data_IF_786414881006
#
_entry.id   IF_786414881006
#
_cell.length_a   1.000
_cell.length_b   1.000
_cell.length_c   1.000
_cell.angle_alpha   90.00
_cell.angle_beta   90.00
_cell.angle_gamma   90.00
#
_symmetry.space_group_name_H-M   'P 1'
#
loop_
_entity.id
_entity.type
_entity.pdbx_description
1 polymer ?
#
# COMPACT_ATOMS: atom_id res chain seq x y z
N UNK A 1 15.90 -13.64 -18.91
CA UNK A 1 15.97 -12.58 -18.06
C UNK A 1 14.31 -12.76 -17.73
N UNK A 2 14.39 -12.97 -16.05
CA UNK A 2 13.03 -13.17 -15.56
C UNK A 2 13.52 -12.60 -13.93
N UNK A 3 12.92 -11.55 -13.91
CA UNK A 3 13.06 -10.55 -12.38
C UNK A 3 11.68 -10.78 -11.39
N UNK A 4 11.87 -11.39 -10.71
CA UNK A 4 10.86 -12.05 -9.57
C UNK A 4 10.90 -10.93 -8.27
N UNK A 5 9.94 -9.43 -8.04
CA UNK A 5 9.64 -9.66 -6.90
C UNK A 5 9.53 -10.02 -5.61
N UNK A 6 8.76 -11.37 -6.10
CA UNK A 6 7.94 -11.95 -5.45
C UNK A 6 9.26 -12.74 -3.75
N UNK A 7 10.33 -13.18 -4.25
CA UNK A 7 10.64 -13.94 -3.61
C UNK A 7 12.12 -13.42 -2.90
N UNK A 8 12.48 -12.06 -2.38
CA UNK A 8 13.44 -11.62 -1.66
C UNK A 8 13.01 -10.06 -1.74
N UNK A 9 13.14 -9.52 -0.55
CA UNK A 9 12.85 -7.97 -0.51
C UNK A 9 14.19 -6.62 -1.25
N UNK A 10 15.20 -7.43 -0.96
CA UNK A 10 16.32 -7.18 -1.87
C UNK A 10 15.96 -6.40 -3.63
N UNK A 11 15.10 -7.30 -3.95
CA UNK A 11 14.67 -7.06 -5.34
C UNK A 11 13.96 -5.86 -5.79
N UNK A 12 13.92 -5.12 -4.65
CA UNK A 12 13.26 -3.70 -4.27
C UNK A 12 14.21 -2.47 -4.00
N UNK A 13 14.36 -1.80 -4.66
CA UNK A 13 15.68 -0.72 -4.23
C UNK A 13 15.33 -0.15 -2.70
N UNK A 14 16.42 -0.07 -1.63
CA UNK A 14 16.43 -0.02 -0.26
C UNK A 14 15.57 -0.87 0.14
N UNK A 15 15.29 -2.25 -0.55
CA UNK A 15 14.32 -3.48 0.32
C UNK A 15 13.33 -2.86 0.65
N UNK A 16 12.93 -2.65 -0.12
CA UNK A 16 11.45 -1.35 0.04
C UNK A 16 10.14 -2.39 -0.09
N UNK A 17 10.09 -3.38 0.09
CA UNK A 17 8.69 -4.42 0.19
C UNK A 17 8.73 -4.91 1.86
N UNK A 18 7.54 -5.91 2.11
CA UNK A 18 7.38 -6.59 3.04
C UNK A 18 7.17 -7.95 2.94
N UNK A 19 7.46 -8.85 3.64
CA UNK A 19 7.25 -10.43 3.62
C UNK A 19 5.93 -10.34 4.22
N UNK A 20 4.85 -10.66 3.79
CA UNK A 20 3.63 -11.19 3.65
C UNK A 20 3.29 -12.79 3.29
N UNK A 21 4.37 -13.30 3.50
CA UNK A 21 3.98 -14.88 3.83
C UNK A 21 5.39 -15.74 3.80
N UNK A 22 5.32 -16.98 4.86
CA UNK A 22 6.98 -17.74 5.29
C UNK A 22 6.90 -19.35 4.48
N UNK A 23 5.30 -19.25 3.33
CA UNK A 23 5.67 -21.08 2.71
C UNK A 23 4.24 -20.67 1.56
N UNK A 24 4.72 -20.39 0.71
CA UNK A 24 6.11 -20.23 0.03
C UNK A 24 6.11 -18.43 0.49
N UNK A 25 7.41 -18.42 0.71
CA UNK A 25 8.47 -16.80 1.04
C UNK A 25 7.30 -16.41 -0.15
N UNK A 26 6.84 -14.80 0.24
CA UNK A 26 6.10 -13.86 -0.69
C UNK A 26 6.75 -12.32 0.03
N UNK A 27 6.74 -11.56 -1.22
CA UNK A 27 7.10 -10.19 -0.64
C UNK A 27 6.02 -9.49 -1.49
N UNK A 28 5.60 -8.36 -1.20
CA UNK A 28 4.63 -7.45 -1.95
C UNK A 28 5.00 -6.42 -1.32
N UNK A 29 4.98 -5.00 -2.40
CA UNK A 29 4.85 -3.52 -2.13
C UNK A 29 3.95 -3.13 -1.54
N UNK A 30 4.57 -1.79 -0.54
CA UNK A 30 3.41 -1.27 0.07
C UNK A 30 1.83 -0.56 -0.63
N UNK A 31 1.31 -0.39 -0.24
CA UNK A 31 0.08 0.65 -0.96
C UNK A 31 -0.55 1.64 0.21
N UNK A 32 -1.23 2.37 -0.31
CA UNK A 32 -1.93 3.80 0.37
C UNK A 32 -0.95 5.16 0.25
N UNK A 33 -0.17 5.25 -0.91
CA UNK A 33 0.10 6.37 -1.16
C UNK A 33 -0.45 6.68 -2.57
N UNK A 34 -1.90 7.58 -1.85
CA UNK A 34 -3.10 7.84 -2.30
C UNK A 34 -2.98 8.91 -3.64
N UNK A 35 -1.82 10.37 -2.92
CA UNK A 35 -1.92 11.24 -4.24
C UNK A 35 -0.73 11.12 -4.99
N UNK A 36 -0.01 10.32 -4.81
CA UNK A 36 1.40 9.66 -5.69
C UNK A 36 2.43 10.66 -5.60
N UNK A 37 2.83 10.94 -4.24
CA UNK A 37 3.91 12.19 -3.77
C UNK A 37 5.18 11.19 -3.11
N UNK A 38 4.71 10.17 -3.32
CA UNK A 38 5.90 9.00 -2.76
C UNK A 38 6.42 9.05 -1.46
N UNK A 39 5.07 9.22 -0.26
CA UNK A 39 4.99 9.52 1.22
C UNK A 39 3.96 8.84 1.20
N UNK A 40 4.01 7.83 2.30
CA UNK A 40 2.42 7.38 2.93
C UNK A 40 2.00 7.87 3.95
N UNK A 41 1.47 9.29 4.27
CA UNK A 41 1.08 10.08 5.09
C UNK A 41 0.07 10.52 5.44
N UNK A 42 -0.22 11.05 7.02
CA UNK A 42 -2.14 12.02 7.12
C UNK A 42 -2.56 12.30 5.94
N UNK A 43 -2.21 12.89 4.89
CA UNK A 43 -2.90 13.10 3.60
C UNK A 43 -3.73 11.79 3.10
N UNK A 44 -3.16 10.93 2.79
CA UNK A 44 -3.29 9.51 2.38
C UNK A 44 -4.22 9.10 3.09
N UNK A 45 -4.34 8.99 3.96
CA UNK A 45 -5.18 8.34 5.50
C UNK A 45 -6.78 9.19 5.11
N UNK A 46 -6.94 10.55 5.38
CA UNK A 46 -7.68 11.07 4.71
C UNK A 46 -8.37 11.26 4.05
N UNK A 47 -7.92 11.24 2.64
CA UNK A 47 -8.37 10.89 1.59
C UNK A 47 -9.28 9.69 1.45
N UNK A 48 -8.60 8.33 1.94
CA UNK A 48 -9.09 7.36 2.42
C UNK A 48 -10.58 7.56 3.37
N UNK A 49 -10.09 7.87 4.55
CA UNK A 49 -11.37 8.40 5.95
C UNK A 49 -12.24 8.74 4.79
N UNK A 50 -12.52 9.79 4.12
CA UNK A 50 -13.33 10.77 3.75
C UNK A 50 -14.08 9.57 2.52
N UNK A 51 -13.37 9.40 1.61
CA UNK A 51 -14.00 8.57 0.81
C UNK A 51 -14.80 7.09 1.78
N UNK A 52 -14.29 6.53 2.35
CA UNK A 52 -15.29 5.42 2.81
C UNK A 52 -16.28 5.93 3.73
N UNK A 53 -16.44 7.02 4.62
CA UNK A 53 -17.26 7.77 4.83
C UNK A 53 -18.50 8.18 4.06
N UNK A 54 -17.84 8.59 2.33
CA UNK A 54 -19.12 8.85 1.66
C UNK A 54 -19.53 6.91 1.06
N UNK A 55 -18.98 5.83 1.32
CA UNK A 55 -18.98 4.69 0.61
C UNK A 55 -18.75 5.15 -0.84
N UNK A 56 -17.85 5.14 -0.96
CA UNK A 56 -17.13 4.79 -2.33
C UNK A 56 -17.22 3.59 -2.65
N UNK A 57 -17.09 3.35 -4.01
CA UNK A 57 -17.56 1.97 -4.70
C UNK A 57 -16.76 1.54 -5.82
N UNK A 58 -16.51 0.53 -6.39
CA UNK A 58 -15.17 0.35 -7.58
C UNK A 58 -13.87 0.93 -7.87
N UNK A 59 -13.70 0.99 -9.14
CA UNK A 59 -12.06 1.64 -9.49
C UNK A 59 -12.35 2.63 -8.77
N UNK A 60 -11.86 2.98 -7.18
CA UNK A 60 -11.34 4.57 -7.15
C UNK A 60 -9.97 4.32 -6.58
N UNK A 61 -8.81 5.21 -6.43
CA UNK A 61 -7.64 5.05 -5.83
C UNK A 61 -7.53 5.17 -4.29
N UNK A 62 -8.52 4.86 -3.71
CA UNK A 62 -8.46 4.95 -2.06
C UNK A 62 -9.19 3.66 -1.97
N UNK A 63 -9.53 2.71 -2.44
CA UNK A 63 -9.86 0.86 -3.00
C UNK A 63 -8.62 0.52 -2.91
N UNK A 64 -7.71 0.51 -1.56
CA UNK A 64 -6.54 -0.18 -1.70
C UNK A 64 -6.21 -1.59 -1.45
N UNK A 65 -7.69 -2.31 -1.26
CA UNK A 65 -7.85 -3.73 -0.96
C UNK A 65 -7.97 -4.27 -2.23
N UNK A 66 -8.46 -3.53 -3.28
CA UNK A 66 -8.94 -3.66 -4.80
C UNK A 66 -10.62 -4.62 -4.71
N UNK A 67 -11.19 -4.17 -3.71
CA UNK A 67 -12.09 -5.40 -3.04
C UNK A 67 -13.31 -4.55 -3.82
N UNK A 68 -13.41 -3.53 -4.59
CA UNK A 68 -15.01 -2.78 -5.42
C UNK A 68 -15.34 -1.67 -3.69
N UNK A 69 -14.77 -1.46 -2.83
CA UNK A 69 -15.14 -1.04 -1.97
C UNK A 69 -14.33 -0.23 -0.85
N UNK A 70 -14.36 1.52 -0.44
CA UNK A 70 -13.96 1.78 0.25
C UNK A 70 -14.04 1.99 1.46
N UNK A 71 -13.57 1.15 2.68
CA UNK A 71 -13.91 0.59 3.80
C UNK A 71 -12.84 0.54 4.92
N UNK A 72 -13.03 0.63 6.35
CA UNK A 72 -11.83 0.76 7.57
C UNK A 72 -10.97 -0.49 6.82
N UNK A 73 -10.82 -1.07 5.85
CA UNK A 73 -9.85 -2.35 5.92
C UNK A 73 -8.91 -1.64 5.11
N UNK A 74 -9.57 -0.72 3.97
CA UNK A 74 -8.39 0.61 2.98
C UNK A 74 -7.58 1.08 4.10
N UNK A 75 -8.43 2.10 5.31
CA UNK A 75 -7.71 2.90 5.48
C UNK A 75 -6.99 2.07 7.18
N UNK A 76 -7.44 0.87 7.28
CA UNK A 76 -6.02 0.61 8.15
C UNK A 76 -4.85 -0.16 7.81
N UNK A 77 -4.85 -0.72 6.40
CA UNK A 77 -3.58 -0.45 5.22
C UNK A 77 -2.68 0.52 5.11
N UNK A 78 -3.47 2.19 5.30
CA UNK A 78 -2.94 3.00 4.67
C UNK A 78 -2.24 3.96 6.54
N UNK A 79 -3.19 3.88 7.36
CA UNK A 79 -2.53 3.75 8.83
C UNK A 79 -1.53 3.02 9.18
N UNK A 80 -1.66 1.65 8.88
CA UNK A 80 -0.25 1.39 9.38
C UNK A 80 1.02 1.50 8.71
N UNK A 81 0.94 1.89 7.39
CA UNK A 81 2.24 1.87 6.60
C UNK A 81 2.39 3.60 6.80
N UNK A 82 1.33 4.50 7.37
CA UNK A 82 1.64 5.92 7.89
C UNK A 82 2.51 6.04 9.04
N UNK A 83 2.19 4.87 10.11
CA UNK A 83 2.74 4.83 11.44
C UNK A 83 4.32 3.91 11.22
N UNK A 84 4.45 3.03 10.20
CA UNK A 84 5.86 2.57 9.82
C UNK A 84 6.58 3.55 9.09
N UNK A 85 6.32 5.05 8.81
CA UNK A 85 6.97 5.83 7.80
C UNK A 85 7.19 4.86 6.56
N UNK A 86 6.69 4.38 5.64
CA UNK A 86 6.64 4.29 4.32
C UNK A 86 6.49 5.37 3.38
N UNK A 87 7.81 5.01 2.36
CA UNK A 87 8.55 6.13 1.48
C UNK A 87 8.79 5.33 0.18
N UNK A 88 8.81 5.90 -0.87
CA UNK A 88 9.01 5.46 -1.70
C UNK A 88 10.66 5.16 -1.82
N UNK A 89 11.59 4.27 -2.17
CA UNK A 89 13.02 4.48 -2.39
C UNK A 89 13.35 4.24 -4.26
N UNK A 90 13.86 5.20 -4.69
CA UNK A 90 14.09 5.19 -5.97
C UNK A 90 15.64 5.47 -6.21
N UNK A 91 16.26 4.90 -7.57
CA UNK A 91 17.54 5.77 -7.61
C UNK A 91 17.65 7.18 -7.91
#
# INVERSE_FOLDING_TARGET
>A
MNYDFTDLSGKAFGNNMVQVDNSPVRYAIYSGDINQDGIIEAFDASETDNDALNSLSGYVRTDVTGDDFVDASDLSIVDNNVANGVIVIAP
#
